data_IF_914943976534
#
_entry.id   IF_914943976534
#
_cell.length_a   1.000
_cell.length_b   1.000
_cell.length_c   1.000
_cell.angle_alpha   90.00
_cell.angle_beta   90.00
_cell.angle_gamma   90.00
#
_symmetry.space_group_name_H-M   'P 1'
#
loop_
_entity.id
_entity.type
_entity.pdbx_description
1 polymer ?
2 non-polymer ?
3 non-polymer ?
4 non-polymer ?
5 non-polymer ?
6 non-polymer ?
7 water ?
#
# COMPACT_ATOMS: atom_id res chain seq x y z
N UNK A 4 1.35 29.59 2.89
CA UNK A 4 1.97 29.37 1.59
C UNK A 4 3.46 29.07 1.76
N UNK A 5 3.75 27.85 2.21
CA UNK A 5 5.09 27.47 2.66
C UNK A 5 5.96 27.01 1.49
N UNK A 6 7.26 27.21 1.63
CA UNK A 6 8.23 26.81 0.62
C UNK A 6 8.94 25.54 1.04
N UNK A 7 9.16 24.65 0.08
CA UNK A 7 9.97 23.45 0.26
C UNK A 7 11.15 23.52 -0.69
N UNK A 8 12.34 23.28 -0.17
CA UNK A 8 13.57 23.39 -0.92
C UNK A 8 14.12 22.00 -1.21
N UNK A 9 14.78 21.87 -2.37
CA UNK A 9 15.62 20.72 -2.63
C UNK A 9 17.05 21.20 -2.46
N UNK A 10 17.80 20.54 -1.58
CA UNK A 10 19.15 20.97 -1.24
C UNK A 10 20.21 20.30 -2.10
N UNK A 11 19.81 19.50 -3.09
CA UNK A 11 20.72 19.01 -4.11
C UNK A 11 20.65 19.84 -5.39
N UNK A 12 19.48 20.42 -5.70
CA UNK A 12 19.28 21.19 -6.91
C UNK A 12 18.96 22.65 -6.66
N UNK A 13 18.84 23.08 -5.39
CA UNK A 13 18.46 24.44 -5.02
C UNK A 13 17.07 24.82 -5.54
N UNK A 14 16.28 23.86 -6.02
CA UNK A 14 14.95 24.15 -6.54
C UNK A 14 13.98 24.38 -5.38
N UNK A 15 13.18 25.45 -5.48
CA UNK A 15 12.17 25.77 -4.49
C UNK A 15 10.79 25.64 -5.11
N UNK A 16 9.87 25.06 -4.37
CA UNK A 16 8.47 24.97 -4.75
C UNK A 16 7.63 25.53 -3.61
N UNK A 17 6.54 26.22 -3.96
CA UNK A 17 5.65 26.81 -2.98
C UNK A 17 4.42 25.93 -2.85
N UNK A 18 4.13 25.51 -1.62
CA UNK A 18 3.00 24.63 -1.33
C UNK A 18 1.84 25.47 -0.81
N UNK A 19 0.74 25.50 -1.58
CA UNK A 19 -0.52 26.02 -1.09
C UNK A 19 -1.57 24.94 -0.89
N UNK A 20 -1.35 23.74 -1.44
CA UNK A 20 -2.32 22.66 -1.32
C UNK A 20 -2.60 22.33 0.14
N UNK A 21 -1.62 22.54 1.03
CA UNK A 21 -1.80 22.20 2.43
C UNK A 21 -2.94 22.98 3.07
N UNK A 22 -3.37 24.07 2.43
CA UNK A 22 -4.54 24.80 2.90
C UNK A 22 -5.81 23.99 2.80
N UNK A 23 -5.90 23.11 1.80
CA UNK A 23 -7.08 22.26 1.65
C UNK A 23 -7.06 21.09 2.62
N UNK A 24 -5.93 20.85 3.27
CA UNK A 24 -5.83 19.79 4.27
C UNK A 24 -6.86 19.98 5.36
N UNK A 25 -7.46 18.87 5.80
CA UNK A 25 -8.47 18.91 6.84
C UNK A 25 -8.04 18.13 8.08
N UNK A 26 -7.59 16.89 7.92
CA UNK A 26 -7.26 16.04 9.05
C UNK A 26 -6.02 16.57 9.78
N UNK A 27 -5.67 15.88 10.86
CA UNK A 27 -4.55 16.28 11.71
C UNK A 27 -3.40 15.29 11.57
N UNK A 28 -2.20 15.75 11.91
CA UNK A 28 -0.97 15.01 11.65
C UNK A 28 -0.46 14.20 12.83
N UNK A 29 -0.83 14.58 14.06
CA UNK A 29 -0.18 14.09 15.25
C UNK A 29 0.84 15.06 15.79
N UNK A 30 1.44 15.88 14.91
CA UNK A 30 2.39 16.87 15.37
C UNK A 30 1.66 18.06 15.98
N UNK A 31 2.34 18.73 16.91
CA UNK A 31 1.86 19.99 17.43
C UNK A 31 2.93 21.05 17.20
N UNK A 32 2.68 22.25 17.71
CA UNK A 32 3.69 23.29 17.63
C UNK A 32 4.93 22.96 18.45
N UNK A 33 4.83 22.01 19.39
CA UNK A 33 5.91 21.72 20.32
C UNK A 33 6.40 20.28 20.26
N UNK A 34 5.91 19.48 19.32
CA UNK A 34 6.36 18.11 19.16
C UNK A 34 6.13 17.68 17.73
N UNK A 35 7.09 16.95 17.18
CA UNK A 35 6.99 16.42 15.83
C UNK A 35 6.93 14.90 15.93
N UNK A 36 5.87 14.34 15.35
CA UNK A 36 5.60 12.91 15.34
C UNK A 36 5.93 12.28 14.00
N UNK A 37 6.70 12.97 13.17
CA UNK A 37 6.97 12.55 11.81
C UNK A 37 7.63 11.19 11.70
N UNK A 38 8.15 10.61 12.78
CA UNK A 38 8.67 9.25 12.71
C UNK A 38 7.80 8.24 13.45
N UNK A 39 6.64 8.64 13.95
CA UNK A 39 5.72 7.70 14.58
C UNK A 39 5.00 6.92 13.49
N UNK A 40 5.01 5.59 13.61
CA UNK A 40 4.56 4.73 12.51
C UNK A 40 3.05 4.87 12.28
N UNK A 41 2.26 4.76 13.34
CA UNK A 41 0.81 4.90 13.24
C UNK A 41 0.39 6.18 13.95
N UNK A 42 0.10 7.26 13.22
CA UNK A 42 -0.30 8.51 13.89
C UNK A 42 -1.80 8.56 14.19
N UNK A 43 -2.14 8.58 15.47
CA UNK A 43 -3.54 8.65 15.88
C UNK A 43 -3.66 9.30 17.26
N UNK A 52 -18.93 4.42 14.81
CA UNK A 52 -19.86 4.58 13.70
C UNK A 52 -20.09 6.07 13.44
N UNK A 53 -20.12 6.45 12.16
CA UNK A 53 -20.24 7.86 11.78
C UNK A 53 -21.70 8.26 11.60
N UNK A 54 -22.03 9.49 12.00
CA UNK A 54 -23.39 10.00 12.01
C UNK A 54 -23.68 10.83 10.76
N UNK A 55 -24.94 11.25 10.62
CA UNK A 55 -25.34 12.00 9.44
C UNK A 55 -25.00 13.47 9.54
N UNK A 56 -24.91 14.01 10.76
CA UNK A 56 -24.42 15.37 10.93
C UNK A 56 -23.04 15.52 10.31
N UNK A 57 -22.12 14.63 10.66
CA UNK A 57 -20.76 14.70 10.14
C UNK A 57 -20.69 14.36 8.66
N UNK A 58 -21.70 13.69 8.12
CA UNK A 58 -21.55 13.05 6.82
C UNK A 58 -21.72 14.05 5.67
N UNK A 59 -22.66 15.00 5.77
CA UNK A 59 -22.87 15.88 4.63
C UNK A 59 -21.72 16.86 4.38
N UNK A 60 -21.08 17.43 5.42
CA UNK A 60 -19.86 18.21 5.16
C UNK A 60 -18.83 17.44 4.34
N UNK A 61 -18.55 16.20 4.72
CA UNK A 61 -17.59 15.37 3.99
C UNK A 61 -18.08 15.06 2.58
N UNK A 62 -19.35 14.73 2.42
CA UNK A 62 -19.90 14.50 1.09
C UNK A 62 -19.78 15.76 0.23
N UNK A 63 -20.26 16.88 0.77
CA UNK A 63 -20.22 18.16 0.05
C UNK A 63 -18.79 18.53 -0.34
N UNK A 64 -17.87 18.48 0.62
CA UNK A 64 -16.47 18.79 0.32
C UNK A 64 -15.97 17.92 -0.83
N UNK A 65 -16.25 16.61 -0.80
CA UNK A 65 -15.75 15.72 -1.83
C UNK A 65 -16.44 15.99 -3.17
N UNK A 66 -17.76 16.18 -3.16
CA UNK A 66 -18.47 16.42 -4.40
C UNK A 66 -18.05 17.74 -5.04
N UNK A 67 -17.71 18.72 -4.22
CA UNK A 67 -17.21 20.00 -4.74
C UNK A 67 -15.93 19.81 -5.53
N UNK A 68 -14.98 19.03 -5.00
CA UNK A 68 -13.71 18.88 -5.69
C UNK A 68 -13.84 17.93 -6.88
N UNK A 69 -14.72 16.94 -6.78
CA UNK A 69 -14.98 16.08 -7.94
C UNK A 69 -15.52 16.89 -9.10
N UNK A 70 -16.54 17.71 -8.86
CA UNK A 70 -17.13 18.48 -9.95
C UNK A 70 -16.19 19.58 -10.42
N UNK A 71 -15.35 20.11 -9.52
CA UNK A 71 -14.30 21.01 -9.96
C UNK A 71 -13.28 20.29 -10.83
N UNK A 72 -13.20 18.97 -10.74
CA UNK A 72 -12.23 18.22 -11.53
C UNK A 72 -12.70 17.93 -12.94
N UNK A 73 -14.01 17.84 -13.17
CA UNK A 73 -14.50 17.59 -14.53
C UNK A 73 -14.86 18.93 -15.16
N UNK A 74 -14.26 20.00 -14.64
CA UNK A 74 -14.48 21.37 -15.13
C UNK A 74 -15.97 21.71 -15.17
N UNK A 75 -16.69 21.32 -14.10
CA UNK A 75 -18.11 21.64 -13.96
C UNK A 75 -18.44 21.98 -12.51
N UNK A 76 -17.58 22.80 -11.87
CA UNK A 76 -17.82 23.32 -10.54
C UNK A 76 -19.03 24.24 -10.58
N UNK A 77 -20.04 23.95 -9.75
CA UNK A 77 -21.19 24.81 -9.61
C UNK A 77 -22.23 24.69 -10.70
N UNK A 78 -21.99 23.83 -11.70
CA UNK A 78 -22.97 23.62 -12.75
C UNK A 78 -24.25 23.04 -12.17
N UNK A 79 -25.28 22.85 -13.01
CA UNK A 79 -26.55 22.32 -12.55
C UNK A 79 -26.39 20.90 -12.03
N UNK A 80 -25.65 20.06 -12.76
CA UNK A 80 -25.48 18.68 -12.33
C UNK A 80 -24.81 18.60 -10.96
N UNK A 81 -23.86 19.49 -10.69
CA UNK A 81 -23.25 19.58 -9.37
C UNK A 81 -24.29 19.90 -8.30
N UNK A 82 -25.06 20.96 -8.52
CA UNK A 82 -26.07 21.36 -7.54
C UNK A 82 -27.07 20.23 -7.29
N UNK A 83 -27.50 19.53 -8.35
CA UNK A 83 -28.50 18.49 -8.17
C UNK A 83 -27.91 17.27 -7.45
N UNK A 84 -26.69 16.89 -7.81
CA UNK A 84 -26.02 15.79 -7.12
C UNK A 84 -25.78 16.12 -5.66
N UNK A 85 -25.55 17.41 -5.37
CA UNK A 85 -25.43 17.84 -3.98
C UNK A 85 -26.74 17.62 -3.23
N UNK A 86 -27.84 18.13 -3.78
CA UNK A 86 -29.15 17.93 -3.16
C UNK A 86 -29.54 16.46 -3.16
N UNK A 87 -29.18 15.73 -4.21
CA UNK A 87 -29.46 14.30 -4.27
C UNK A 87 -28.80 13.55 -3.12
N UNK A 88 -27.52 13.86 -2.86
CA UNK A 88 -26.79 13.19 -1.79
C UNK A 88 -27.25 13.69 -0.42
N UNK A 89 -27.48 14.99 -0.28
CA UNK A 89 -28.07 15.52 0.95
C UNK A 89 -29.37 14.79 1.30
N UNK A 90 -30.26 14.65 0.31
CA UNK A 90 -31.53 13.96 0.57
C UNK A 90 -31.31 12.47 0.87
N UNK A 91 -30.33 11.83 0.23
CA UNK A 91 -30.09 10.42 0.53
C UNK A 91 -29.48 10.22 1.91
N UNK A 92 -28.67 11.18 2.37
CA UNK A 92 -28.20 11.12 3.76
C UNK A 92 -29.34 11.38 4.74
N UNK A 93 -30.38 12.08 4.31
CA UNK A 93 -31.58 12.18 5.16
C UNK A 93 -32.27 10.83 5.29
N UNK A 94 -32.68 10.25 4.16
CA UNK A 94 -33.54 9.06 4.18
C UNK A 94 -32.81 7.85 4.74
N UNK A 95 -31.51 7.74 4.50
CA UNK A 95 -30.75 6.54 4.81
C UNK A 95 -29.57 6.78 5.77
N UNK A 96 -29.29 8.03 6.14
CA UNK A 96 -28.15 8.37 6.99
C UNK A 96 -26.84 7.85 6.41
N UNK A 97 -26.77 7.84 5.07
CA UNK A 97 -25.58 7.49 4.31
C UNK A 97 -25.91 7.80 2.85
N UNK A 98 -24.98 7.49 1.96
CA UNK A 98 -25.23 7.66 0.54
C UNK A 98 -24.33 6.72 -0.24
N UNK A 99 -24.54 6.70 -1.56
CA UNK A 99 -23.84 5.80 -2.47
C UNK A 99 -23.13 6.62 -3.53
N UNK A 100 -21.86 6.32 -3.76
CA UNK A 100 -21.10 7.01 -4.79
C UNK A 100 -21.51 6.53 -6.18
N UNK A 101 -21.57 7.47 -7.12
CA UNK A 101 -21.57 7.11 -8.53
C UNK A 101 -20.28 6.39 -8.88
N UNK A 102 -20.36 5.51 -9.88
CA UNK A 102 -19.17 4.85 -10.42
C UNK A 102 -18.05 5.86 -10.67
N UNK A 103 -18.37 6.97 -11.33
CA UNK A 103 -17.36 7.99 -11.64
C UNK A 103 -16.74 8.56 -10.36
N UNK A 104 -17.58 8.90 -9.38
CA UNK A 104 -17.07 9.42 -8.12
C UNK A 104 -16.20 8.40 -7.39
N UNK A 105 -16.56 7.12 -7.50
CA UNK A 105 -15.75 6.06 -6.91
C UNK A 105 -14.37 6.01 -7.55
N UNK A 106 -14.30 6.06 -8.88
CA UNK A 106 -13.01 6.04 -9.57
C UNK A 106 -12.20 7.29 -9.25
N UNK A 107 -12.85 8.46 -9.22
CA UNK A 107 -12.17 9.68 -8.81
C UNK A 107 -11.67 9.56 -7.37
N UNK A 108 -12.55 9.16 -6.47
CA UNK A 108 -12.18 9.03 -5.06
C UNK A 108 -10.97 8.14 -4.89
N UNK A 109 -10.99 6.96 -5.52
CA UNK A 109 -9.90 6.00 -5.33
C UNK A 109 -8.58 6.54 -5.88
N UNK A 110 -8.62 7.16 -7.06
CA UNK A 110 -7.37 7.66 -7.64
C UNK A 110 -6.76 8.75 -6.79
N UNK A 111 -7.61 9.57 -6.17
CA UNK A 111 -7.11 10.66 -5.35
C UNK A 111 -6.72 10.21 -3.96
N UNK A 112 -7.34 9.15 -3.45
CA UNK A 112 -6.80 8.51 -2.26
C UNK A 112 -5.35 8.09 -2.47
N UNK A 113 -5.05 7.48 -3.62
CA UNK A 113 -3.66 7.17 -3.96
C UNK A 113 -2.86 8.45 -4.16
N UNK A 114 -3.38 9.39 -4.95
CA UNK A 114 -2.70 10.66 -5.16
C UNK A 114 -2.28 11.32 -3.85
N UNK A 115 -3.12 11.20 -2.83
CA UNK A 115 -2.92 11.88 -1.56
C UNK A 115 -2.09 11.08 -0.56
N UNK A 116 -1.69 9.88 -0.91
CA UNK A 116 -0.97 8.97 0.00
C UNK A 116 0.46 9.48 0.14
N UNK A 117 0.71 10.25 1.20
CA UNK A 117 1.99 10.93 1.31
C UNK A 117 3.15 9.96 1.50
N UNK A 118 2.89 8.71 1.90
CA UNK A 118 3.96 7.76 2.15
C UNK A 118 4.33 6.93 0.93
N UNK A 119 3.64 7.15 -0.20
CA UNK A 119 3.82 6.33 -1.40
C UNK A 119 4.73 7.08 -2.36
N UNK A 120 5.84 6.42 -2.74
CA UNK A 120 6.79 7.02 -3.67
C UNK A 120 6.42 6.76 -5.13
N UNK A 121 5.40 5.94 -5.38
CA UNK A 121 5.07 5.55 -6.74
C UNK A 121 3.95 6.35 -7.36
N UNK A 122 3.61 7.50 -6.76
CA UNK A 122 2.37 8.19 -7.11
C UNK A 122 2.41 8.89 -8.46
N UNK A 123 3.53 8.85 -9.19
CA UNK A 123 3.51 9.45 -10.51
C UNK A 123 2.48 8.76 -11.41
N UNK A 124 2.07 7.54 -11.04
CA UNK A 124 1.15 6.69 -11.78
C UNK A 124 -0.29 6.84 -11.33
N UNK A 125 -0.58 7.80 -10.44
CA UNK A 125 -1.82 7.74 -9.67
C UNK A 125 -3.06 7.79 -10.55
N UNK A 126 -2.99 8.47 -11.70
CA UNK A 126 -4.15 8.56 -12.58
C UNK A 126 -4.36 7.29 -13.41
N UNK A 127 -3.33 6.47 -13.56
CA UNK A 127 -3.48 5.16 -14.21
C UNK A 127 -3.73 4.13 -13.10
N UNK A 128 -4.98 4.07 -12.65
CA UNK A 128 -5.41 3.11 -11.64
C UNK A 128 -6.68 2.45 -12.15
N UNK A 129 -6.72 1.12 -12.09
CA UNK A 129 -7.90 0.39 -12.53
C UNK A 129 -8.77 0.12 -11.32
N UNK A 130 -9.98 0.67 -11.32
CA UNK A 130 -10.86 0.58 -10.18
C UNK A 130 -11.88 -0.52 -10.48
N UNK A 131 -11.91 -1.53 -9.64
CA UNK A 131 -12.88 -2.61 -9.76
C UNK A 131 -13.95 -2.38 -8.71
N UNK A 132 -15.16 -2.16 -9.18
CA UNK A 132 -16.29 -1.86 -8.31
C UNK A 132 -16.85 -3.19 -7.85
N UNK A 133 -16.58 -3.57 -6.61
CA UNK A 133 -17.12 -4.78 -6.00
C UNK A 133 -18.16 -4.44 -4.95
N UNK A 134 -18.84 -3.30 -5.13
CA UNK A 134 -19.85 -2.94 -4.16
C UNK A 134 -21.12 -3.79 -4.25
N UNK A 135 -21.27 -4.65 -5.28
CA UNK A 135 -22.40 -5.58 -5.30
C UNK A 135 -22.08 -6.87 -4.58
N UNK A 136 -20.88 -7.00 -4.02
CA UNK A 136 -20.47 -8.23 -3.37
C UNK A 136 -21.26 -8.44 -2.09
N UNK A 137 -21.55 -9.71 -1.79
CA UNK A 137 -22.37 -10.06 -0.63
C UNK A 137 -21.79 -11.18 0.23
N UNK A 138 -20.90 -12.01 -0.30
CA UNK A 138 -20.38 -13.17 0.41
C UNK A 138 -18.87 -13.20 0.29
N UNK A 139 -18.24 -14.02 1.15
CA UNK A 139 -16.80 -14.16 1.09
C UNK A 139 -16.37 -14.84 -0.20
N UNK A 140 -17.15 -15.81 -0.66
CA UNK A 140 -16.94 -16.41 -1.96
C UNK A 140 -16.94 -15.36 -3.06
N UNK A 141 -17.86 -14.40 -2.99
CA UNK A 141 -17.83 -13.31 -3.95
C UNK A 141 -16.57 -12.49 -3.85
N UNK A 142 -16.14 -12.18 -2.62
CA UNK A 142 -14.88 -11.46 -2.43
C UNK A 142 -13.72 -12.23 -3.05
N UNK A 143 -13.61 -13.52 -2.73
CA UNK A 143 -12.57 -14.35 -3.31
C UNK A 143 -12.55 -14.24 -4.83
N UNK A 144 -13.72 -14.35 -5.45
CA UNK A 144 -13.80 -14.22 -6.90
C UNK A 144 -13.32 -12.86 -7.38
N UNK A 145 -13.78 -11.80 -6.70
CA UNK A 145 -13.34 -10.46 -7.06
C UNK A 145 -11.84 -10.28 -6.88
N UNK A 146 -11.29 -10.86 -5.81
CA UNK A 146 -9.85 -10.73 -5.57
C UNK A 146 -9.06 -11.52 -6.60
N UNK A 147 -9.56 -12.71 -6.98
CA UNK A 147 -8.85 -13.47 -7.99
C UNK A 147 -8.76 -12.70 -9.29
N UNK A 148 -9.86 -12.04 -9.68
CA UNK A 148 -9.84 -11.29 -10.92
C UNK A 148 -8.94 -10.07 -10.79
N UNK A 149 -8.90 -9.47 -9.60
CA UNK A 149 -7.95 -8.40 -9.33
C UNK A 149 -6.51 -8.88 -9.52
N UNK A 150 -6.13 -9.95 -8.81
CA UNK A 150 -4.79 -10.52 -8.95
C UNK A 150 -4.46 -10.78 -10.41
N UNK A 151 -5.35 -11.51 -11.11
CA UNK A 151 -5.04 -11.85 -12.50
C UNK A 151 -4.88 -10.59 -13.35
N UNK A 152 -5.80 -9.64 -13.22
CA UNK A 152 -5.69 -8.41 -14.00
C UNK A 152 -4.40 -7.67 -13.66
N UNK A 153 -4.16 -7.43 -12.37
CA UNK A 153 -3.01 -6.63 -11.95
C UNK A 153 -1.69 -7.29 -12.32
N UNK A 154 -1.64 -8.63 -12.32
CA UNK A 154 -0.40 -9.32 -12.66
C UNK A 154 -0.11 -9.22 -14.15
N UNK A 155 -1.10 -9.54 -14.99
CA UNK A 155 -1.01 -9.30 -16.43
C UNK A 155 0.29 -9.86 -17.01
N UNK A 156 0.55 -11.13 -16.71
CA UNK A 156 1.67 -11.86 -17.29
C UNK A 156 3.01 -11.24 -16.93
N UNK A 157 3.08 -10.51 -15.82
CA UNK A 157 4.27 -9.83 -15.39
C UNK A 157 4.34 -8.39 -15.81
N UNK A 158 3.48 -7.96 -16.76
CA UNK A 158 3.38 -6.56 -17.11
C UNK A 158 2.35 -5.91 -16.19
N UNK A 159 2.77 -5.78 -14.93
CA UNK A 159 1.90 -5.40 -13.84
C UNK A 159 1.18 -4.09 -14.10
N UNK A 160 -0.03 -3.98 -13.54
CA UNK A 160 -0.94 -2.87 -13.76
C UNK A 160 -1.54 -2.55 -12.42
N UNK A 161 -1.69 -1.27 -12.15
CA UNK A 161 -2.21 -0.83 -10.87
C UNK A 161 -3.71 -1.03 -10.81
N UNK A 162 -4.20 -1.44 -9.64
CA UNK A 162 -5.60 -1.82 -9.54
C UNK A 162 -6.04 -1.73 -8.09
N UNK A 163 -7.34 -1.46 -7.90
CA UNK A 163 -7.97 -1.49 -6.59
C UNK A 163 -9.34 -2.11 -6.75
N UNK A 164 -9.72 -2.96 -5.81
CA UNK A 164 -11.05 -3.55 -5.76
C UNK A 164 -11.75 -3.04 -4.51
N UNK A 165 -12.92 -2.43 -4.68
CA UNK A 165 -13.62 -1.74 -3.61
C UNK A 165 -14.87 -2.52 -3.23
N UNK A 166 -14.87 -3.04 -2.02
CA UNK A 166 -15.99 -3.82 -1.48
C UNK A 166 -16.98 -2.90 -0.80
N UNK A 167 -18.17 -3.39 -0.47
CA UNK A 167 -19.20 -2.54 0.12
C UNK A 167 -18.67 -1.69 1.28
N UNK A 168 -19.18 -0.46 1.37
CA UNK A 168 -18.77 0.44 2.41
C UNK A 168 -19.33 0.00 3.76
N UNK A 169 -18.60 0.35 4.81
CA UNK A 169 -19.11 0.20 6.16
C UNK A 169 -20.48 0.85 6.27
N UNK A 170 -21.37 0.21 7.03
CA UNK A 170 -22.69 0.78 7.27
C UNK A 170 -22.87 1.07 8.75
N UNK A 171 -23.25 0.05 9.53
CA UNK A 171 -23.35 0.22 10.97
C UNK A 171 -22.01 0.12 11.66
N UNK A 172 -21.07 -0.65 11.11
CA UNK A 172 -19.82 -0.95 11.79
C UNK A 172 -19.65 -2.43 12.11
N UNK A 173 -20.76 -3.13 12.37
CA UNK A 173 -20.73 -4.56 12.61
C UNK A 173 -21.05 -5.38 11.35
N UNK A 174 -21.11 -4.72 10.20
CA UNK A 174 -21.24 -5.40 8.91
C UNK A 174 -20.12 -4.94 7.99
N UNK A 175 -18.89 -5.02 8.46
CA UNK A 175 -17.72 -4.64 7.67
C UNK A 175 -17.32 -5.76 6.73
N UNK A 176 -16.95 -5.37 5.52
CA UNK A 176 -16.21 -6.26 4.63
C UNK A 176 -14.74 -6.06 4.93
N UNK A 177 -14.02 -7.15 5.19
CA UNK A 177 -12.61 -7.07 5.53
C UNK A 177 -11.84 -8.19 4.85
N UNK A 178 -10.69 -7.84 4.27
CA UNK A 178 -9.67 -8.82 3.96
C UNK A 178 -8.75 -8.92 5.17
N UNK A 179 -8.75 -10.07 5.83
CA UNK A 179 -7.97 -10.20 7.07
C UNK A 179 -6.48 -10.22 6.78
N UNK A 180 -6.07 -10.62 5.58
CA UNK A 180 -4.67 -10.57 5.21
C UNK A 180 -4.20 -9.12 5.13
N UNK A 181 -2.95 -8.88 5.57
CA UNK A 181 -2.37 -7.55 5.43
C UNK A 181 -2.04 -7.25 3.97
N UNK A 182 -1.65 -8.26 3.21
CA UNK A 182 -1.51 -8.19 1.76
C UNK A 182 -2.12 -9.44 1.18
N UNK A 183 -2.67 -9.32 -0.04
CA UNK A 183 -3.28 -10.47 -0.70
C UNK A 183 -2.31 -11.65 -0.80
N UNK A 184 -1.06 -11.37 -1.15
CA UNK A 184 -0.07 -12.41 -1.37
C UNK A 184 1.08 -12.16 -0.38
N UNK A 185 1.17 -13.00 0.64
CA UNK A 185 2.26 -13.01 1.60
C UNK A 185 2.65 -14.45 1.88
N UNK A 186 3.91 -14.65 2.25
CA UNK A 186 4.41 -15.96 2.62
C UNK A 186 4.14 -16.25 4.09
N UNK A 187 3.98 -17.54 4.39
CA UNK A 187 3.64 -17.96 5.74
C UNK A 187 4.82 -17.79 6.70
N UNK A 188 4.49 -17.63 7.97
CA UNK A 188 5.48 -17.69 9.03
C UNK A 188 5.13 -18.76 10.04
N UNK A 189 6.12 -19.59 10.38
CA UNK A 189 5.94 -20.63 11.37
C UNK A 189 7.06 -20.54 12.38
N UNK A 190 6.71 -20.36 13.65
CA UNK A 190 7.67 -20.61 14.71
C UNK A 190 8.03 -22.09 14.72
N UNK A 191 9.21 -22.40 15.21
CA UNK A 191 9.75 -23.75 15.13
C UNK A 191 9.75 -24.44 16.48
N UNK A 192 9.82 -25.77 16.50
CA UNK A 192 9.94 -26.48 17.78
C UNK A 192 11.21 -26.13 18.54
N UNK A 193 12.18 -25.50 17.89
CA UNK A 193 13.39 -25.01 18.54
C UNK A 193 13.37 -23.49 18.73
N UNK A 194 12.19 -22.87 18.66
CA UNK A 194 12.03 -21.47 18.98
C UNK A 194 12.41 -20.48 17.89
N UNK A 195 12.94 -20.94 16.76
CA UNK A 195 13.27 -20.03 15.67
C UNK A 195 12.02 -19.83 14.80
N UNK A 196 12.19 -19.37 13.56
CA UNK A 196 11.06 -19.08 12.69
C UNK A 196 11.35 -19.55 11.27
N UNK A 197 10.33 -20.13 10.63
CA UNK A 197 10.38 -20.49 9.22
C UNK A 197 9.50 -19.54 8.41
N UNK A 198 9.96 -19.20 7.22
CA UNK A 198 9.18 -18.33 6.36
C UNK A 198 9.29 -16.87 6.78
N UNK A 199 8.14 -16.20 6.87
CA UNK A 199 8.12 -14.78 7.18
C UNK A 199 7.67 -14.56 8.62
N UNK A 200 8.56 -14.13 9.52
CA UNK A 200 8.16 -13.96 10.93
C UNK A 200 7.06 -12.93 11.12
N UNK A 201 6.91 -11.97 10.21
CA UNK A 201 5.89 -10.95 10.35
C UNK A 201 4.47 -11.54 10.34
N UNK A 202 4.29 -12.74 9.79
CA UNK A 202 2.96 -13.28 9.58
C UNK A 202 2.64 -14.43 10.53
N UNK A 203 3.41 -14.59 11.61
CA UNK A 203 3.28 -15.77 12.44
C UNK A 203 1.95 -15.77 13.18
N UNK A 204 1.48 -14.60 13.61
CA UNK A 204 0.16 -14.55 14.23
C UNK A 204 -0.92 -14.80 13.19
N UNK A 205 -0.79 -14.21 12.00
CA UNK A 205 -1.78 -14.45 10.96
C UNK A 205 -1.76 -15.90 10.50
N UNK A 206 -0.57 -16.50 10.40
CA UNK A 206 -0.51 -17.89 9.96
C UNK A 206 -1.19 -18.80 10.98
N UNK A 207 -1.07 -18.49 12.26
CA UNK A 207 -1.74 -19.29 13.27
C UNK A 207 -3.25 -19.09 13.22
N UNK A 208 -3.70 -17.88 12.88
CA UNK A 208 -5.12 -17.61 12.76
C UNK A 208 -5.72 -18.46 11.64
N UNK A 209 -5.05 -18.48 10.48
CA UNK A 209 -5.46 -19.37 9.40
C UNK A 209 -5.52 -20.81 9.86
N UNK A 210 -4.54 -21.23 10.68
CA UNK A 210 -4.53 -22.59 11.18
C UNK A 210 -5.69 -22.82 12.13
N UNK A 211 -6.02 -21.82 12.95
CA UNK A 211 -7.18 -21.91 13.83
C UNK A 211 -8.48 -22.01 13.05
N UNK A 212 -8.53 -21.37 11.87
CA UNK A 212 -9.70 -21.48 11.01
C UNK A 212 -9.65 -22.68 10.09
N UNK A 213 -8.59 -23.47 10.15
CA UNK A 213 -8.53 -24.73 9.43
C UNK A 213 -7.49 -24.83 8.34
N UNK A 214 -6.61 -23.85 8.18
CA UNK A 214 -5.61 -23.93 7.13
C UNK A 214 -4.66 -25.10 7.41
N UNK A 215 -4.48 -25.93 6.39
CA UNK A 215 -3.52 -27.03 6.46
C UNK A 215 -2.21 -26.50 5.90
N UNK A 216 -1.26 -26.25 6.78
CA UNK A 216 -0.05 -25.53 6.42
C UNK A 216 0.99 -26.47 5.83
N UNK A 217 1.55 -26.13 4.67
CA UNK A 217 2.68 -26.91 4.16
C UNK A 217 4.01 -26.55 4.83
N UNK A 218 3.98 -26.31 6.15
CA UNK A 218 5.08 -25.76 6.96
C UNK A 218 6.42 -25.67 6.26
N UNK A 219 6.50 -24.81 5.23
CA UNK A 219 7.75 -24.53 4.57
C UNK A 219 8.10 -23.06 4.62
N UNK A 220 8.93 -22.60 3.69
CA UNK A 220 9.37 -21.20 3.66
C UNK A 220 8.37 -20.34 2.92
N UNK A 221 8.40 -20.39 1.58
CA UNK A 221 7.64 -19.48 0.74
C UNK A 221 6.28 -20.09 0.37
N UNK A 222 5.48 -20.32 1.40
CA UNK A 222 4.12 -20.84 1.25
C UNK A 222 3.16 -19.67 1.16
N UNK A 223 2.50 -19.53 0.01
CA UNK A 223 1.52 -18.47 -0.15
C UNK A 223 0.41 -18.68 0.86
N UNK A 224 0.12 -17.67 1.67
CA UNK A 224 -0.96 -17.78 2.62
C UNK A 224 -2.32 -17.75 1.91
N UNK A 225 -3.34 -18.37 2.51
CA UNK A 225 -4.68 -18.27 1.96
C UNK A 225 -5.32 -16.93 2.31
N UNK A 226 -6.35 -16.58 1.54
CA UNK A 226 -7.16 -15.41 1.86
C UNK A 226 -8.10 -15.71 3.01
N UNK A 227 -8.17 -14.79 3.96
CA UNK A 227 -9.18 -14.83 5.01
C UNK A 227 -10.12 -13.67 4.76
N UNK A 228 -11.32 -13.98 4.29
CA UNK A 228 -12.25 -12.99 3.77
C UNK A 228 -13.50 -12.95 4.64
N UNK A 229 -13.82 -11.75 5.13
CA UNK A 229 -14.99 -11.48 5.94
C UNK A 229 -15.96 -10.62 5.12
N UNK A 230 -17.18 -11.12 4.94
CA UNK A 230 -18.20 -10.41 4.17
C UNK A 230 -19.34 -10.04 5.09
N UNK A 231 -19.81 -8.79 4.96
CA UNK A 231 -20.96 -8.28 5.70
C UNK A 231 -20.83 -8.55 7.20
N UNK A 232 -19.63 -8.36 7.72
CA UNK A 232 -19.37 -8.57 9.13
C UNK A 232 -19.45 -10.00 9.61
N UNK A 233 -19.69 -10.96 8.72
CA UNK A 233 -19.74 -12.36 9.11
C UNK A 233 -18.34 -12.89 9.40
N UNK A 234 -18.28 -14.02 10.09
CA UNK A 234 -17.00 -14.67 10.36
C UNK A 234 -16.24 -14.87 9.05
N UNK A 235 -14.91 -14.77 9.05
CA UNK A 235 -14.16 -14.85 7.80
C UNK A 235 -13.87 -16.29 7.41
N UNK A 236 -13.60 -16.48 6.12
CA UNK A 236 -13.54 -17.82 5.52
C UNK A 236 -12.28 -17.95 4.66
N UNK A 237 -11.74 -19.16 4.62
CA UNK A 237 -10.45 -19.39 3.99
C UNK A 237 -10.62 -19.76 2.53
N UNK A 238 -9.77 -19.18 1.67
CA UNK A 238 -9.71 -19.55 0.27
C UNK A 238 -8.27 -19.50 -0.20
N UNK A 239 -7.87 -20.49 -0.99
CA UNK A 239 -6.55 -20.54 -1.60
C UNK A 239 -6.60 -19.90 -2.98
N UNK A 240 -5.78 -18.88 -3.19
CA UNK A 240 -5.60 -18.27 -4.51
C UNK A 240 -5.05 -19.35 -5.42
N UNK A 241 -5.69 -19.63 -6.56
CA UNK A 241 -5.14 -20.64 -7.47
C UNK A 241 -3.68 -20.34 -7.77
N UNK A 242 -2.78 -21.29 -7.50
CA UNK A 242 -1.36 -20.94 -7.52
C UNK A 242 -0.90 -20.43 -8.88
N UNK A 243 -1.60 -20.79 -9.97
CA UNK A 243 -1.28 -20.26 -11.29
C UNK A 243 -1.47 -18.75 -11.37
N UNK A 244 -2.24 -18.17 -10.46
CA UNK A 244 -2.44 -16.72 -10.39
C UNK A 244 -1.39 -16.02 -9.54
N UNK A 245 -0.60 -16.75 -8.77
CA UNK A 245 0.43 -16.17 -7.91
C UNK A 245 1.74 -16.23 -8.69
N UNK A 246 2.12 -15.11 -9.29
CA UNK A 246 3.36 -15.04 -10.05
C UNK A 246 4.53 -14.82 -9.11
N UNK A 247 5.53 -15.68 -9.19
CA UNK A 247 6.70 -15.62 -8.33
C UNK A 247 7.95 -15.52 -9.21
N UNK A 248 8.96 -14.85 -8.66
CA UNK A 248 10.23 -14.58 -9.32
C UNK A 248 11.32 -15.28 -8.52
N UNK A 249 11.98 -16.32 -9.06
CA UNK A 249 13.15 -16.88 -8.39
C UNK A 249 14.27 -15.87 -8.44
N UNK A 250 14.93 -15.67 -7.30
CA UNK A 250 15.93 -14.62 -7.17
C UNK A 250 17.29 -15.22 -7.47
N UNK A 251 17.95 -14.69 -8.50
CA UNK A 251 19.30 -15.06 -8.87
C UNK A 251 20.15 -13.80 -8.99
N UNK A 252 21.45 -13.99 -8.85
CA UNK A 252 22.31 -12.85 -9.08
C UNK A 252 22.96 -12.94 -10.47
N UNK A 253 23.32 -11.80 -11.05
CA UNK A 253 23.97 -11.81 -12.36
C UNK A 253 25.45 -12.19 -12.33
N UNK A 254 26.09 -12.14 -11.16
CA UNK A 254 27.47 -12.59 -11.03
C UNK A 254 27.62 -13.86 -10.22
N UNK A 255 26.88 -14.00 -9.12
CA UNK A 255 27.14 -15.03 -8.11
C UNK A 255 26.24 -16.23 -8.37
N UNK A 256 26.78 -17.27 -9.01
CA UNK A 256 25.93 -18.42 -9.33
C UNK A 256 25.48 -19.17 -8.08
N UNK A 257 26.22 -19.07 -6.98
CA UNK A 257 25.73 -19.66 -5.73
C UNK A 257 24.49 -18.95 -5.21
N UNK A 258 24.15 -17.79 -5.76
CA UNK A 258 23.01 -17.04 -5.26
C UNK A 258 21.71 -17.82 -5.47
N UNK A 259 21.62 -18.58 -6.56
CA UNK A 259 20.44 -19.43 -6.74
C UNK A 259 20.34 -20.47 -5.62
N UNK A 260 21.47 -20.89 -5.07
CA UNK A 260 21.44 -21.91 -4.01
C UNK A 260 20.79 -21.37 -2.75
N UNK A 261 20.80 -20.05 -2.56
CA UNK A 261 20.01 -19.45 -1.50
C UNK A 261 18.55 -19.87 -1.58
N UNK A 262 18.07 -20.15 -2.78
CA UNK A 262 16.70 -20.60 -2.95
C UNK A 262 15.69 -19.54 -2.59
N UNK A 263 16.04 -18.28 -2.78
CA UNK A 263 15.12 -17.18 -2.52
C UNK A 263 14.16 -16.99 -3.70
N UNK A 264 12.96 -16.51 -3.38
CA UNK A 264 11.96 -16.13 -4.36
C UNK A 264 11.03 -15.11 -3.73
N UNK A 265 10.34 -14.36 -4.59
CA UNK A 265 9.35 -13.42 -4.08
C UNK A 265 8.20 -13.38 -5.07
N UNK A 266 7.06 -12.86 -4.61
CA UNK A 266 5.90 -12.72 -5.47
C UNK A 266 5.95 -11.37 -6.16
N UNK A 267 5.40 -11.32 -7.38
CA UNK A 267 5.50 -10.11 -8.15
C UNK A 267 4.55 -9.02 -7.75
N UNK A 268 3.45 -9.37 -7.07
CA UNK A 268 2.31 -8.46 -6.91
C UNK A 268 2.24 -7.94 -5.49
N UNK A 269 2.63 -6.65 -5.22
CA UNK A 269 2.42 -6.07 -3.91
C UNK A 269 1.00 -5.50 -3.80
N UNK A 270 0.20 -6.04 -2.89
CA UNK A 270 -1.24 -5.73 -2.88
C UNK A 270 -1.66 -5.58 -1.43
N UNK A 271 -1.79 -4.34 -0.97
CA UNK A 271 -2.15 -4.06 0.41
C UNK A 271 -3.65 -4.24 0.59
N UNK A 272 -4.03 -5.06 1.56
CA UNK A 272 -5.44 -5.38 1.72
C UNK A 272 -6.02 -5.04 3.08
N UNK A 273 -5.26 -4.39 3.97
CA UNK A 273 -5.74 -4.11 5.31
C UNK A 273 -6.04 -2.64 5.56
N UNK A 274 -5.96 -1.79 4.54
CA UNK A 274 -6.18 -0.38 4.76
C UNK A 274 -7.64 -0.02 4.51
N UNK A 275 -8.01 1.21 4.86
CA UNK A 275 -9.36 1.69 4.74
C UNK A 275 -9.37 2.85 3.75
N UNK A 276 -10.26 2.77 2.77
CA UNK A 276 -10.40 3.83 1.77
C UNK A 276 -11.53 4.75 2.20
N UNK A 277 -11.21 6.03 2.37
CA UNK A 277 -12.16 7.06 2.77
C UNK A 277 -12.47 7.94 1.56
N UNK A 278 -13.74 8.01 1.19
CA UNK A 278 -14.20 8.83 0.07
C UNK A 278 -15.48 9.52 0.49
N UNK A 279 -15.49 10.85 0.43
CA UNK A 279 -16.67 11.62 0.81
C UNK A 279 -17.27 11.21 2.14
N UNK A 280 -16.42 10.82 3.09
CA UNK A 280 -16.90 10.37 4.39
C UNK A 280 -17.43 8.95 4.42
N UNK A 281 -17.51 8.27 3.28
CA UNK A 281 -17.83 6.85 3.25
C UNK A 281 -16.56 6.05 3.49
N UNK A 282 -16.71 4.96 4.25
CA UNK A 282 -15.55 4.17 4.68
C UNK A 282 -15.61 2.80 4.02
N UNK A 283 -14.58 2.47 3.25
CA UNK A 283 -14.47 1.20 2.55
C UNK A 283 -13.42 0.35 3.26
N UNK A 284 -13.87 -0.50 4.17
CA UNK A 284 -12.99 -1.27 5.03
C UNK A 284 -12.21 -2.35 4.29
N UNK A 285 -12.65 -2.73 3.09
CA UNK A 285 -12.00 -3.73 2.28
C UNK A 285 -11.76 -3.10 0.92
N UNK A 286 -10.52 -2.81 0.61
CA UNK A 286 -10.21 -2.12 -0.63
C UNK A 286 -8.83 -2.52 -1.13
N UNK A 287 -8.56 -3.82 -1.30
CA UNK A 287 -7.21 -4.23 -1.70
C UNK A 287 -6.74 -3.48 -2.93
N UNK A 288 -5.50 -2.96 -2.86
CA UNK A 288 -4.90 -2.22 -3.96
C UNK A 288 -3.49 -2.73 -4.23
N UNK A 289 -3.12 -2.73 -5.51
CA UNK A 289 -1.82 -3.27 -5.87
C UNK A 289 -1.14 -2.37 -6.91
N UNK A 290 0.18 -2.44 -6.91
CA UNK A 290 0.95 -1.82 -7.96
C UNK A 290 2.07 -2.73 -8.40
N UNK A 291 3.29 -2.24 -8.41
CA UNK A 291 4.46 -3.08 -8.62
C UNK A 291 5.49 -2.72 -7.57
N UNK A 292 6.49 -3.59 -7.39
CA UNK A 292 7.45 -3.39 -6.32
C UNK A 292 8.52 -2.40 -6.71
N UNK A 293 8.92 -1.58 -5.74
CA UNK A 293 10.25 -1.01 -5.73
C UNK A 293 11.21 -2.05 -5.16
N UNK A 294 12.37 -2.19 -5.79
CA UNK A 294 13.27 -3.27 -5.45
C UNK A 294 13.57 -3.37 -3.96
N UNK A 295 13.75 -2.21 -3.31
CA UNK A 295 14.20 -2.22 -1.92
C UNK A 295 13.17 -2.82 -0.97
N UNK A 296 11.87 -2.78 -1.31
CA UNK A 296 10.89 -3.38 -0.41
C UNK A 296 11.23 -4.84 -0.16
N UNK A 297 11.61 -5.56 -1.20
CA UNK A 297 11.97 -6.97 -1.06
C UNK A 297 13.41 -7.09 -0.59
N UNK A 298 14.33 -6.48 -1.33
CA UNK A 298 15.75 -6.72 -1.10
C UNK A 298 16.22 -6.24 0.25
N UNK A 299 15.68 -5.11 0.71
CA UNK A 299 16.17 -4.51 1.94
C UNK A 299 15.27 -4.89 3.12
N UNK A 300 13.99 -4.60 3.00
CA UNK A 300 13.08 -4.79 4.12
C UNK A 300 12.67 -6.25 4.28
N UNK A 301 12.04 -6.82 3.23
CA UNK A 301 11.58 -8.20 3.34
C UNK A 301 12.73 -9.14 3.64
N UNK A 302 13.84 -8.99 2.94
CA UNK A 302 14.94 -9.93 3.08
C UNK A 302 15.88 -9.62 4.26
N UNK A 303 16.09 -8.34 4.59
CA UNK A 303 17.18 -8.00 5.49
C UNK A 303 16.78 -7.32 6.79
N UNK A 304 15.50 -6.97 6.97
CA UNK A 304 15.02 -6.65 8.31
C UNK A 304 15.39 -7.77 9.26
N UNK A 305 15.73 -7.41 10.50
CA UNK A 305 16.08 -8.42 11.51
C UNK A 305 14.87 -9.25 11.90
N UNK A 306 13.68 -8.68 11.81
CA UNK A 306 12.45 -9.36 12.18
C UNK A 306 11.75 -9.99 10.98
N UNK A 307 12.37 -9.92 9.80
CA UNK A 307 11.85 -10.58 8.61
C UNK A 307 12.78 -11.72 8.23
N UNK A 308 13.05 -11.93 6.93
CA UNK A 308 13.79 -13.13 6.52
C UNK A 308 15.24 -13.10 7.02
N UNK A 309 15.82 -11.91 7.15
CA UNK A 309 17.08 -11.73 7.86
C UNK A 309 18.19 -12.57 7.23
N UNK A 310 18.43 -12.31 5.94
CA UNK A 310 19.37 -13.12 5.17
C UNK A 310 20.77 -12.51 5.08
N UNK A 311 20.99 -11.32 5.65
CA UNK A 311 22.33 -10.74 5.63
C UNK A 311 23.36 -11.70 6.18
N UNK A 312 22.98 -12.48 7.21
CA UNK A 312 23.84 -13.51 7.75
C UNK A 312 24.39 -14.43 6.67
N UNK A 313 23.49 -15.12 5.96
CA UNK A 313 23.89 -16.14 5.00
C UNK A 313 24.58 -15.53 3.78
N UNK A 314 24.01 -14.46 3.22
CA UNK A 314 24.55 -13.86 2.00
C UNK A 314 25.98 -13.39 2.22
N UNK A 315 26.26 -12.82 3.41
CA UNK A 315 27.60 -12.35 3.68
C UNK A 315 28.60 -13.50 3.72
N UNK A 316 28.17 -14.63 4.27
CA UNK A 316 29.04 -15.81 4.31
C UNK A 316 29.51 -16.19 2.91
N UNK A 317 28.55 -16.43 2.00
CA UNK A 317 28.87 -16.85 0.65
C UNK A 317 29.66 -15.81 -0.14
N UNK A 318 29.74 -14.58 0.34
CA UNK A 318 30.50 -13.56 -0.36
C UNK A 318 31.97 -13.50 0.05
N UNK A 319 32.37 -14.28 1.06
CA UNK A 319 33.73 -14.23 1.63
C UNK A 319 34.00 -12.87 2.26
N UNK A 320 33.17 -12.53 3.25
CA UNK A 320 33.22 -11.22 3.89
C UNK A 320 33.73 -11.31 5.32
N UNK A 321 34.18 -10.16 5.83
CA UNK A 321 34.69 -10.04 7.19
C UNK A 321 33.51 -9.73 8.11
N UNK A 322 32.96 -10.77 8.73
CA UNK A 322 31.82 -10.63 9.63
C UNK A 322 32.24 -10.48 11.09
N UNK A 323 33.55 -10.40 11.37
CA UNK A 323 33.99 -10.21 12.74
C UNK A 323 33.81 -8.77 13.19
N UNK A 324 34.19 -7.81 12.35
CA UNK A 324 34.17 -6.40 12.71
C UNK A 324 32.95 -5.72 12.11
N UNK A 325 32.21 -4.98 12.95
CA UNK A 325 31.04 -4.25 12.48
C UNK A 325 31.39 -3.25 11.37
N UNK A 326 32.58 -2.66 11.45
CA UNK A 326 33.04 -1.58 10.58
C UNK A 326 33.58 -2.08 9.24
N UNK A 327 33.64 -3.38 9.01
CA UNK A 327 33.96 -3.85 7.67
C UNK A 327 32.81 -3.62 6.70
N UNK A 328 31.67 -3.13 7.19
CA UNK A 328 30.47 -2.89 6.38
C UNK A 328 30.06 -4.14 5.59
N UNK A 329 30.32 -5.32 6.14
CA UNK A 329 29.87 -6.53 5.47
C UNK A 329 28.36 -6.49 5.24
N UNK A 330 27.61 -5.94 6.20
CA UNK A 330 26.16 -5.85 6.04
C UNK A 330 25.77 -4.98 4.86
N UNK A 331 26.35 -3.77 4.78
CA UNK A 331 26.08 -2.88 3.66
C UNK A 331 26.40 -3.56 2.35
N UNK A 332 27.56 -4.22 2.29
CA UNK A 332 28.02 -4.85 1.06
C UNK A 332 27.05 -5.95 0.62
N UNK A 333 26.70 -6.87 1.52
CA UNK A 333 25.77 -7.93 1.15
C UNK A 333 24.38 -7.37 0.84
N UNK A 334 24.04 -6.19 1.37
CA UNK A 334 22.73 -5.61 1.12
C UNK A 334 22.61 -5.13 -0.33
N UNK A 335 23.70 -4.57 -0.87
CA UNK A 335 23.71 -4.13 -2.26
C UNK A 335 23.55 -5.31 -3.22
N UNK A 336 24.37 -6.36 -3.02
CA UNK A 336 24.28 -7.54 -3.88
C UNK A 336 22.88 -8.12 -3.89
N UNK A 337 22.22 -8.15 -2.72
CA UNK A 337 20.88 -8.71 -2.64
C UNK A 337 19.91 -7.92 -3.51
N UNK A 338 20.05 -6.59 -3.51
CA UNK A 338 19.14 -5.73 -4.25
C UNK A 338 19.49 -5.67 -5.75
N UNK A 339 20.76 -5.87 -6.10
CA UNK A 339 21.08 -6.08 -7.52
C UNK A 339 20.41 -7.35 -8.01
N UNK A 340 20.36 -8.37 -7.15
CA UNK A 340 19.80 -9.66 -7.53
C UNK A 340 18.27 -9.60 -7.65
N UNK A 341 17.60 -8.95 -6.70
CA UNK A 341 16.14 -8.84 -6.79
C UNK A 341 15.77 -8.15 -8.09
N UNK A 342 16.40 -7.03 -8.38
CA UNK A 342 16.13 -6.29 -9.61
C UNK A 342 16.40 -7.15 -10.84
N UNK A 343 17.62 -7.72 -10.92
CA UNK A 343 17.99 -8.53 -12.08
C UNK A 343 17.02 -9.67 -12.31
N UNK A 344 16.57 -10.31 -11.23
CA UNK A 344 15.70 -11.47 -11.37
C UNK A 344 14.33 -11.07 -11.90
N UNK A 345 13.74 -10.00 -11.35
CA UNK A 345 12.46 -9.51 -11.85
C UNK A 345 12.57 -9.10 -13.32
N UNK A 346 13.61 -8.33 -13.66
CA UNK A 346 13.77 -7.81 -15.02
C UNK A 346 13.97 -8.94 -16.03
N UNK A 347 14.83 -9.91 -15.70
CA UNK A 347 15.07 -11.04 -16.61
C UNK A 347 13.81 -11.85 -16.85
N UNK A 348 12.84 -11.80 -15.95
CA UNK A 348 11.56 -12.48 -16.12
C UNK A 348 10.47 -11.57 -16.68
N UNK A 349 10.82 -10.35 -17.07
CA UNK A 349 9.85 -9.38 -17.57
C UNK A 349 8.72 -9.14 -16.57
N UNK A 350 9.05 -9.12 -15.28
CA UNK A 350 8.09 -8.78 -14.24
C UNK A 350 8.38 -7.38 -13.77
N UNK A 351 7.38 -6.51 -13.86
CA UNK A 351 7.55 -5.08 -13.54
C UNK A 351 8.17 -4.90 -12.17
N UNK A 352 9.21 -4.07 -12.12
CA UNK A 352 9.84 -3.68 -10.86
C UNK A 352 10.59 -2.39 -11.13
N UNK A 353 10.71 -1.55 -10.11
CA UNK A 353 11.39 -0.27 -10.25
C UNK A 353 12.50 -0.19 -9.22
N UNK A 354 13.66 0.30 -9.64
CA UNK A 354 14.77 0.43 -8.72
C UNK A 354 14.60 1.72 -7.91
N UNK A 355 15.19 1.76 -6.72
CA UNK A 355 14.93 2.91 -5.85
C UNK A 355 15.47 4.20 -6.45
N UNK A 356 16.39 4.12 -7.40
CA UNK A 356 16.87 5.33 -8.07
C UNK A 356 15.84 5.86 -9.06
N UNK A 357 15.33 5.00 -9.94
CA UNK A 357 14.34 5.45 -10.89
C UNK A 357 13.04 5.83 -10.20
N UNK A 358 12.68 5.13 -9.12
CA UNK A 358 11.43 5.43 -8.44
C UNK A 358 11.48 6.80 -7.75
N UNK A 359 12.60 7.10 -7.11
CA UNK A 359 12.70 8.38 -6.41
C UNK A 359 12.84 9.53 -7.40
N UNK A 360 13.53 9.30 -8.52
CA UNK A 360 13.61 10.33 -9.54
C UNK A 360 12.23 10.67 -10.06
N UNK A 361 11.43 9.65 -10.37
CA UNK A 361 10.08 9.89 -10.84
C UNK A 361 9.25 10.63 -9.80
N UNK A 362 9.49 10.36 -8.51
CA UNK A 362 8.70 11.04 -7.49
C UNK A 362 9.04 12.53 -7.41
N UNK A 363 10.32 12.88 -7.56
CA UNK A 363 10.67 14.30 -7.66
C UNK A 363 9.95 14.93 -8.85
N UNK A 364 10.05 14.31 -10.02
CA UNK A 364 9.30 14.79 -11.17
C UNK A 364 7.80 14.84 -10.90
N UNK A 365 7.26 13.80 -10.25
CA UNK A 365 5.86 13.85 -9.83
C UNK A 365 5.60 15.02 -8.90
N UNK A 366 6.48 15.25 -7.95
CA UNK A 366 6.28 16.37 -7.03
C UNK A 366 6.23 17.68 -7.80
N UNK A 367 7.12 17.86 -8.78
CA UNK A 367 7.13 19.09 -9.55
C UNK A 367 5.81 19.32 -10.27
N UNK A 368 5.24 18.24 -10.85
CA UNK A 368 3.95 18.35 -11.50
C UNK A 368 2.85 18.73 -10.51
N UNK A 369 2.86 18.14 -9.32
CA UNK A 369 1.80 18.43 -8.35
C UNK A 369 1.89 19.86 -7.83
N UNK A 370 3.10 20.34 -7.54
CA UNK A 370 3.21 21.74 -7.11
C UNK A 370 2.78 22.69 -8.23
N UNK A 371 3.05 22.35 -9.49
CA UNK A 371 2.65 23.20 -10.59
C UNK A 371 1.13 23.28 -10.72
N UNK A 372 0.48 22.16 -11.04
CA UNK A 372 -0.94 22.17 -11.39
C UNK A 372 -1.86 21.76 -10.24
N UNK A 373 -1.34 21.66 -9.02
CA UNK A 373 -2.18 21.37 -7.86
C UNK A 373 -1.82 22.17 -6.62
N UNK A 374 -0.68 22.87 -6.62
CA UNK A 374 -0.26 23.67 -5.50
C UNK A 374 0.46 22.92 -4.39
N UNK A 375 0.77 21.66 -4.59
CA UNK A 375 1.49 20.91 -3.58
C UNK A 375 1.35 19.42 -3.78
N UNK A 376 2.07 18.69 -2.92
CA UNK A 376 2.09 17.23 -2.95
C UNK A 376 2.46 16.78 -1.55
N UNK A 377 1.49 16.33 -0.75
CA UNK A 377 1.82 15.84 0.59
C UNK A 377 2.79 14.67 0.50
N UNK A 378 3.86 14.73 1.29
CA UNK A 378 4.88 13.71 1.19
C UNK A 378 5.53 13.47 2.55
N UNK A 379 5.77 12.21 2.87
CA UNK A 379 6.29 11.78 4.16
C UNK A 379 7.72 11.34 3.88
N UNK A 380 8.66 12.24 4.19
CA UNK A 380 10.06 11.97 3.94
C UNK A 380 10.47 10.66 4.58
N UNK A 381 10.07 10.43 5.83
CA UNK A 381 10.48 9.24 6.57
C UNK A 381 10.18 7.98 5.77
N UNK A 382 9.09 7.99 5.00
CA UNK A 382 8.69 6.86 4.17
C UNK A 382 9.14 6.96 2.72
N UNK A 383 9.23 8.17 2.16
CA UNK A 383 9.60 8.29 0.75
C UNK A 383 11.06 7.90 0.54
N UNK A 384 11.94 8.28 1.47
CA UNK A 384 13.37 7.97 1.27
C UNK A 384 13.58 6.46 1.37
N UNK A 385 14.20 5.83 0.38
CA UNK A 385 14.41 4.37 0.42
C UNK A 385 15.24 3.92 1.62
N UNK A 386 15.12 2.66 2.02
CA UNK A 386 15.82 2.15 3.21
C UNK A 386 17.27 1.72 2.97
N UNK A 387 17.84 2.06 1.82
CA UNK A 387 19.29 2.01 1.61
C UNK A 387 19.66 3.15 0.69
N UNK A 388 20.93 3.57 0.77
CA UNK A 388 21.48 4.55 -0.17
C UNK A 388 20.69 5.85 -0.15
N UNK A 389 20.12 6.21 1.01
CA UNK A 389 19.18 7.32 1.06
C UNK A 389 19.65 8.56 0.31
N UNK A 390 20.87 9.02 0.60
CA UNK A 390 21.27 10.35 0.13
C UNK A 390 21.85 10.33 -1.28
N UNK A 391 22.00 9.18 -1.93
CA UNK A 391 22.32 9.19 -3.35
C UNK A 391 21.08 9.11 -4.21
N UNK A 392 19.90 9.18 -3.62
CA UNK A 392 18.62 9.37 -4.31
C UNK A 392 18.13 10.80 -4.10
N UNK A 393 17.42 11.37 -5.08
CA UNK A 393 17.10 12.82 -4.99
C UNK A 393 16.06 13.16 -3.92
N UNK A 394 15.26 12.21 -3.46
CA UNK A 394 14.26 12.54 -2.44
C UNK A 394 14.89 12.85 -1.08
N UNK A 395 16.10 12.31 -0.80
CA UNK A 395 16.79 12.62 0.46
C UNK A 395 16.98 14.12 0.62
N UNK A 396 17.31 14.80 -0.46
CA UNK A 396 17.65 16.20 -0.42
C UNK A 396 16.45 17.09 -0.65
N UNK A 397 15.26 16.51 -0.70
CA UNK A 397 14.03 17.23 -1.00
C UNK A 397 13.23 17.40 0.27
N UNK A 398 13.12 18.64 0.74
CA UNK A 398 12.17 18.94 1.79
C UNK A 398 10.76 18.60 1.31
N UNK A 399 9.97 18.03 2.22
CA UNK A 399 8.63 17.58 1.91
C UNK A 399 7.70 18.01 3.04
N UNK A 400 6.55 18.57 2.67
CA UNK A 400 5.51 18.87 3.64
C UNK A 400 4.54 17.71 3.69
N UNK A 401 4.32 17.18 4.89
CA UNK A 401 3.35 16.12 5.11
C UNK A 401 2.06 16.73 5.64
N UNK A 402 0.94 16.38 5.02
CA UNK A 402 -0.38 16.77 5.48
C UNK A 402 -1.41 15.82 4.88
N UNK A 403 -2.58 15.79 5.49
CA UNK A 403 -3.56 14.75 5.23
C UNK A 403 -4.68 15.33 4.38
N UNK A 404 -4.67 14.98 3.10
CA UNK A 404 -5.78 15.30 2.23
C UNK A 404 -6.72 14.10 2.13
N UNK A 405 -7.96 14.40 1.77
CA UNK A 405 -8.94 13.36 1.51
C UNK A 405 -9.47 13.53 0.09
N UNK A 406 -9.92 12.45 -0.60
CA UNK A 406 -9.93 11.02 -0.24
C UNK A 406 -8.58 10.47 0.20
N UNK A 407 -8.56 9.41 1.01
CA UNK A 407 -7.33 8.94 1.59
C UNK A 407 -7.43 7.46 1.93
N UNK A 408 -6.28 6.81 1.95
CA UNK A 408 -6.17 5.48 2.53
C UNK A 408 -5.76 5.65 3.99
N UNK A 409 -6.51 5.04 4.88
CA UNK A 409 -6.29 5.16 6.31
C UNK A 409 -5.96 3.79 6.88
N UNK A 410 -5.22 3.81 7.99
CA UNK A 410 -5.01 2.59 8.75
C UNK A 410 -6.29 2.21 9.48
N UNK A 411 -6.39 0.93 9.81
CA UNK A 411 -7.55 0.47 10.53
C UNK A 411 -7.13 -0.71 11.38
N UNK A 412 -7.82 -0.97 12.48
CA UNK A 412 -7.46 -2.10 13.35
C UNK A 412 -7.49 -3.42 12.61
N UNK A 413 -6.55 -4.30 12.98
CA UNK A 413 -6.60 -5.67 12.51
C UNK A 413 -7.93 -6.29 12.93
N UNK A 414 -8.62 -6.99 12.03
CA UNK A 414 -9.99 -7.43 12.33
C UNK A 414 -10.08 -8.46 13.44
N UNK A 415 -9.02 -9.19 13.76
CA UNK A 415 -9.15 -10.20 14.80
C UNK A 415 -9.19 -9.60 16.20
N UNK A 416 -9.02 -8.28 16.32
CA UNK A 416 -9.14 -7.58 17.59
C UNK A 416 -10.50 -6.94 17.79
N UNK A 417 -11.17 -6.56 16.69
CA UNK A 417 -12.45 -5.86 16.76
C UNK A 417 -13.64 -6.77 16.50
N UNK A 418 -13.45 -7.86 15.76
CA UNK A 418 -14.57 -8.69 15.34
C UNK A 418 -15.30 -9.27 16.55
N UNK A 419 -16.60 -9.48 16.39
CA UNK A 419 -17.42 -10.17 17.37
C UNK A 419 -17.82 -11.49 16.73
N UNK A 420 -17.22 -12.58 17.16
CA UNK A 420 -17.21 -13.85 16.43
C UNK A 420 -18.55 -14.61 16.42
X LIG B 1 3.34 2.80 0.23
X LIG B 1 5.66 2.18 -3.99
X LIG B 1 1.28 1.78 -6.11
X LIG B 1 -0.86 3.36 -2.14
X LIG B 1 4.33 2.53 -0.69
X LIG B 1 5.72 2.18 -0.41
X LIG B 1 6.36 1.99 -1.57
X LIG B 1 5.41 2.25 -2.65
X LIG B 1 7.85 1.60 -1.74
X LIG B 1 6.30 1.98 0.98
X LIG B 1 5.85 0.57 1.33
X LIG B 1 6.53 0.10 2.58
X LIG B 1 7.64 0.60 2.89
X LIG B 1 5.96 -0.79 3.26
X LIG B 1 4.67 1.98 -4.95
X LIG B 1 4.87 1.66 -6.34
X LIG B 1 3.68 1.58 -6.92
X LIG B 1 2.65 1.81 -5.91
X LIG B 1 6.24 1.48 -7.05
X LIG B 1 3.45 1.24 -8.41
X LIG B 1 2.33 1.58 -9.05
X LIG B 1 0.29 2.12 -5.24
X LIG B 1 -1.15 2.06 -5.46
X LIG B 1 -1.76 2.49 -4.34
X LIG B 1 -0.70 2.85 -3.39
X LIG B 1 -1.78 1.56 -6.78
X LIG B 1 -3.22 2.70 -3.97
X LIG B 1 -4.18 2.85 -4.89
X LIG B 1 0.10 3.33 -1.15
X LIG B 1 -0.15 3.67 0.22
X LIG B 1 1.00 3.53 0.90
X LIG B 1 2.01 3.08 -0.03
X LIG B 1 -1.52 4.13 0.77
X LIG B 1 1.20 3.81 2.42
X LIG B 1 1.01 2.52 3.22
X LIG B 1 1.22 2.73 4.71
X LIG B 1 1.07 3.90 5.16
X LIG B 1 1.49 1.74 5.43
X LIG B 1 4.21 2.57 -2.06
X LIG B 1 3.30 2.07 -4.70
X LIG B 1 0.49 2.59 -3.99
X LIG B 1 1.43 2.97 -1.29
X LIG B 1 2.40 2.97 -3.05
X LIG C 1 9.53 3.84 5.46
X LIG C 1 8.94 2.93 4.66
X LIG C 1 8.86 3.17 3.33
X LIG C 1 8.41 1.80 5.19
X LIG C 1 8.47 1.55 6.51
X LIG C 1 7.98 0.50 6.97
X LIG C 1 9.06 2.47 7.34
X LIG C 1 9.61 3.62 6.79
X LIG C 1 9.14 2.26 8.68
X LIG C 1 10.21 4.56 7.58
X LIG C 1 9.33 3.46 9.51
X LIG C 1 10.47 4.33 8.99
X LIG C 1 9.56 3.19 10.99
X LIG C 1 10.62 2.23 11.08
X LIG C 1 9.90 4.48 11.73
X LIG C 1 10.31 4.30 13.19
X LIG C 1 8.77 5.37 11.69
X LIG D 1 3.27 -2.02 0.14
X LIG D 1 3.78 -3.27 0.42
X LIG D 1 2.51 -0.77 3.65
X LIG D 1 2.85 -1.20 1.18
X LIG D 1 2.96 -1.64 2.50
X LIG D 1 3.47 -2.91 2.77
X LIG D 1 3.89 -3.72 1.71
X LIG D 1 1.32 -1.49 4.30
X LIG D 1 -0.40 -1.44 5.98
X LIG D 1 4.22 -1.13 -3.33
X LIG D 1 2.98 -0.91 -3.94
X LIG D 1 1.84 -1.02 -3.17
X LIG D 1 1.95 -1.37 -1.83
X LIG D 1 3.19 -1.61 -1.27
X LIG D 1 0.45 -0.79 -3.76
X LIG D 1 4.19 -4.07 -0.58
X LIG D 1 4.41 -4.95 1.93
X LIG D 1 4.30 -1.50 -2.04
X LIG D 1 5.35 -1.01 -4.07
X LIG D 1 0.60 -0.63 5.26
X LIG E 1 7.30 4.21 -10.45
X LIG E 1 7.56 3.03 -10.78
X LIG E 1 8.21 5.09 -10.36
X LIG E 1 5.89 4.60 -10.20
X LIG F 1 6.12 16.97 12.48
#
# INVERSE_FOLDING_TARGET
CPRFLKVKNWETDVVLTDTLHLKSTLETGCTEHICMGSIMLPSQHTRKPEDVATKDQLFPLAKEFLDQYYSSIKRFGSKAHMDRLEEVNKEIESTSTYQLKDTELIYGAKHAWRNASRCVGRIQWSKLQVFDARDCTTAHGMFNYICNHVKYATNKGNLRSAITIFPQRTDGKHDFRVWNSQLIRYAGYKQPDGSTLGDPANVQFTEICIQQGWKAPRGRFDVLPLLLQANGNDPELFQIPPELVLEVPIRHPKFDWFKDLGLKWYGLPAVSNMLLEIGGLEFSACPFSGWYMGTEIGVRDYCDNSRYNILEEVAKKMDLDMRKTSSLWKDQALVEINIAVLYSFQSDKVTIVDHHSATESFIKHMENEYRCRGGCPADWVWIVPPMSGSITPVFHQEMLNYRLTPSFEYQPDPWNTHVWKG
HEM CHA CHB CHC CHD C1A C2A C3A C4A CMA CAA CBA CGA O1A O2A C1B C2B C3B C4B CMB CAB CBB C1C C2C C3C C4C CMC CAC CBC C1D C2D C3D C4D CMD CAD CBD CGD O1D O2D NA NB NC ND FE
H4B N1 C2 N2 N3 C4 O4 C4A C8A N5 N8 C6 C7 C9 O9 C10 C11 O10
A1A0C C11 C12 C17 C16 C15 C14 C13 C18 C20 C02 C03 C04 C05 C06 C07 F12 F13 N01 N02 N19
ACT C O OXT CH3
ZN ZN
#
